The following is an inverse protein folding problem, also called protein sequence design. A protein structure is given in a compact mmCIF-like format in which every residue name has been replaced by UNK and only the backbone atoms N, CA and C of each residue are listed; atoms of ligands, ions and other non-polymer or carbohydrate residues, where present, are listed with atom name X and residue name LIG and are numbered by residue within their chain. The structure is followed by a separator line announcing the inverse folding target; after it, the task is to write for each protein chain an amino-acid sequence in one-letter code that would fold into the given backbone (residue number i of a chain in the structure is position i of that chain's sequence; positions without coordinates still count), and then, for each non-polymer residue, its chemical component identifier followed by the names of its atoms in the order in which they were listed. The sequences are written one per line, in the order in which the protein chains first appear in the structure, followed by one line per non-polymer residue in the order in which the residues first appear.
data_IF_375725308570
#
_entry.id   IF_375725308570
#
_cell.length_a   1.000
_cell.length_b   1.000
_cell.length_c   1.000
_cell.angle_alpha   90.00
_cell.angle_beta   90.00
_cell.angle_gamma   90.00
#
_symmetry.space_group_name_H-M   'P 1'
#
loop_
_entity.id
_entity.type
_entity.pdbx_description
1 polymer ?
#
# COMPACT_ATOMS: atom_id res chain seq x y z
N UNK A 1 -8.72 -20.84 -12.06
CA UNK A 1 -9.38 -19.61 -12.15
C UNK A 1 -8.10 -18.42 -12.16
N UNK A 2 -9.08 -17.48 -12.98
CA UNK A 2 -7.56 -16.32 -13.42
C UNK A 2 -7.53 -15.06 -12.31
N UNK A 3 -8.48 -15.35 -11.16
CA UNK A 3 -8.42 -14.15 -9.98
C UNK A 3 -9.01 -15.06 -8.59
N UNK A 4 -8.19 -14.93 -7.95
CA UNK A 4 -8.91 -15.56 -6.32
C UNK A 4 -9.37 -14.09 -5.51
N UNK A 5 -10.51 -14.55 -4.71
CA UNK A 5 -10.58 -13.17 -3.94
C UNK A 5 -10.94 -14.08 -2.48
N UNK A 6 -10.64 -12.99 -1.58
CA UNK A 6 -10.65 -13.14 -0.19
C UNK A 6 -11.32 -11.87 0.72
N UNK A 7 -12.75 -11.54 0.82
CA UNK A 7 -12.43 -10.57 2.04
C UNK A 7 -12.20 -10.70 3.51
N UNK A 8 -12.57 -9.80 4.41
CA UNK A 8 -12.77 -10.24 5.66
C UNK A 8 -14.13 -10.07 6.19
N UNK A 9 -14.13 -9.71 7.60
CA UNK A 9 -15.55 -10.16 7.90
C UNK A 9 -16.47 -8.81 7.73
N UNK A 10 -16.26 -7.93 7.78
CA UNK A 10 -17.10 -6.57 7.44
C UNK A 10 -17.11 -6.35 5.80
N UNK A 11 -16.72 -6.60 5.06
CA UNK A 11 -16.06 -6.99 3.25
C UNK A 11 -15.74 -5.43 3.47
N UNK A 12 -14.92 -5.08 3.99
CA UNK A 12 -14.01 -3.74 4.08
C UNK A 12 -12.87 -3.87 2.84
N UNK A 13 -12.36 -4.98 3.06
CA UNK A 13 -10.70 -5.21 2.47
C UNK A 13 -11.29 -6.64 1.79
N UNK A 14 -10.01 -6.36 -0.12
CA UNK A 14 -10.17 -6.84 -0.46
C UNK A 14 -8.72 -7.32 -1.04
N UNK A 15 -8.75 -8.81 -0.64
CA UNK A 15 -7.14 -9.42 -0.70
C UNK A 15 -7.24 -10.64 -1.93
N UNK A 16 -6.51 -10.41 -3.05
CA UNK A 16 -6.61 -10.83 -4.22
C UNK A 16 -5.11 -11.95 -4.28
N UNK A 17 -5.96 -13.06 -5.23
CA UNK A 17 -4.46 -14.53 -5.28
C UNK A 17 -4.53 -14.38 -7.15
N UNK A 18 -3.66 -14.64 -7.46
CA UNK A 18 -3.27 -14.85 -8.59
C UNK A 18 -3.92 -16.42 -9.43
N UNK A 19 -3.49 -16.72 -10.72
CA UNK A 19 -4.16 -17.91 -11.71
C UNK A 19 -3.20 -19.04 -11.13
N UNK A 20 -2.43 -18.87 -10.03
CA UNK A 20 -1.47 -19.97 -9.41
C UNK A 20 -1.84 -20.24 -8.10
N UNK A 21 -2.77 -19.30 -7.35
CA UNK A 21 -3.11 -19.27 -5.80
C UNK A 21 -1.90 -18.58 -5.17
N UNK A 22 -0.83 -17.78 -6.04
CA UNK A 22 -0.39 -17.12 -4.74
C UNK A 22 -0.95 -15.94 -4.08
N UNK A 23 -0.65 -15.28 -2.60
CA UNK A 23 -1.17 -14.27 -2.41
C UNK A 23 -0.67 -12.92 -2.70
N UNK A 24 -1.51 -12.09 -3.60
CA UNK A 24 -0.61 -10.36 -3.61
C UNK A 24 -0.67 -9.97 -2.87
N UNK A 25 0.17 -9.14 -2.50
CA UNK A 25 0.28 -8.07 -1.55
C UNK A 25 -0.33 -6.40 -1.87
N UNK A 26 -1.21 -6.43 -1.07
CA UNK A 26 -2.06 -5.60 -1.34
C UNK A 26 -1.13 -3.45 -1.76
N UNK A 27 -0.17 -3.72 -1.47
CA UNK A 27 0.67 -3.50 -1.95
C UNK A 27 0.49 -2.94 -3.26
N UNK A 28 0.94 -4.29 -3.78
CA UNK A 28 1.04 -3.97 -5.86
C UNK A 28 -0.47 -3.63 -6.25
N UNK A 29 -1.54 -4.12 -5.82
CA UNK A 29 -2.71 -3.59 -6.14
C UNK A 29 -3.11 -2.56 -6.23
N UNK A 30 -2.64 -1.87 -4.76
CA UNK A 30 -2.86 -0.29 -4.79
C UNK A 30 -2.06 0.25 -6.23
N UNK A 31 -1.05 -0.08 -6.79
CA UNK A 31 -0.28 0.38 -7.50
C UNK A 31 -0.84 0.34 -8.73
N UNK A 32 -1.61 -1.10 -9.55
CA UNK A 32 -2.31 -1.08 -10.52
C UNK A 32 -3.74 -0.49 -10.34
N UNK A 33 -4.53 -0.33 -9.20
CA UNK A 33 -5.73 0.25 -9.97
C UNK A 33 -5.39 1.97 -9.62
N UNK A 34 -4.01 2.39 -9.19
CA UNK A 34 -3.57 3.88 -9.43
C UNK A 34 -3.69 4.29 -10.45
N UNK A 35 -2.88 3.50 -11.18
CA UNK A 35 -2.40 3.57 -13.22
C UNK A 35 -4.06 3.35 -13.38
N UNK A 36 -4.88 2.58 -13.43
CA UNK A 36 -6.04 2.38 -13.93
C UNK A 36 -6.94 3.71 -13.58
N UNK A 37 -6.73 4.52 -12.55
CA UNK A 37 -7.17 5.84 -12.24
C UNK A 37 -6.84 6.77 -12.81
N UNK A 38 -5.76 6.54 -12.92
CA UNK A 38 -4.40 7.83 -13.88
C UNK A 38 -5.06 7.81 -15.64
N UNK A 39 -5.31 6.91 -15.94
CA UNK A 39 -5.69 6.66 -17.34
C UNK A 39 -6.92 7.20 -17.46
N UNK A 40 -7.96 7.42 -16.76
CA UNK A 40 -9.01 8.05 -16.86
C UNK A 40 -9.04 9.46 -16.35
N UNK A 41 -8.33 9.34 -15.43
CA UNK A 41 -7.79 10.89 -14.63
C UNK A 41 -6.77 11.60 -14.66
N UNK A 42 -5.78 11.89 -15.13
CA UNK A 42 -4.44 12.41 -15.73
C UNK A 42 -4.04 13.86 -14.90
N UNK A 43 -3.23 13.14 -14.19
CA UNK A 43 -2.81 14.66 -13.14
C UNK A 43 -3.27 14.37 -11.88
N UNK A 44 -4.13 13.86 -11.44
CA UNK A 44 -5.30 13.59 -10.60
C UNK A 44 -3.88 12.74 -9.01
N UNK A 45 -4.43 12.99 -8.23
CA UNK A 45 -3.86 12.57 -6.81
C UNK A 45 -4.11 11.47 -6.81
N UNK A 46 -3.74 10.79 -5.84
CA UNK A 46 -3.56 9.06 -5.65
C UNK A 46 -2.89 9.26 -4.08
N UNK A 47 -4.13 8.74 -3.13
CA UNK A 47 -3.38 8.77 -2.13
C UNK A 47 -2.99 6.98 -1.59
N UNK A 48 -2.08 7.23 -0.95
CA UNK A 48 -1.25 6.10 -0.12
C UNK A 48 -0.61 5.79 1.30
N UNK A 49 -0.71 4.80 1.55
CA UNK A 49 -0.09 4.72 3.40
C UNK A 49 1.57 4.63 3.11
N UNK A 50 2.27 4.95 4.47
CA UNK A 50 3.76 4.92 4.51
C UNK A 50 4.23 3.87 4.91
N UNK A 51 3.50 2.95 4.95
CA UNK A 51 4.33 1.32 5.24
C UNK A 51 5.31 0.94 4.20
N UNK A 52 4.37 0.93 2.97
CA UNK A 52 5.09 0.50 1.99
C UNK A 52 4.33 1.15 0.70
N UNK A 53 5.87 2.01 -0.05
CA UNK A 53 5.67 3.12 -0.94
C UNK A 53 5.76 3.18 -1.46
N UNK A 54 7.15 2.82 -2.48
CA UNK A 54 7.84 3.11 -3.75
C UNK A 54 7.14 2.52 -4.82
N UNK A 55 6.62 1.42 -4.83
CA UNK A 55 5.71 1.12 -6.09
C UNK A 55 5.02 1.72 -6.55
N UNK A 56 3.70 2.16 -5.50
CA UNK A 56 2.96 3.19 -5.58
C UNK A 56 3.33 4.83 -5.97
N UNK A 57 4.45 5.17 -5.45
CA UNK A 57 5.21 6.41 -5.92
C UNK A 57 5.87 6.82 -7.47
N UNK A 58 5.97 5.31 -8.01
CA UNK A 58 7.47 5.46 -8.95
C UNK A 58 5.96 5.13 -10.04
N UNK A 59 4.77 4.17 -10.08
CA UNK A 59 4.08 3.78 -10.81
C UNK A 59 2.51 5.26 -11.06
N UNK A 60 2.74 5.73 -9.88
CA UNK A 60 2.02 7.00 -10.19
C UNK A 60 2.80 8.18 -10.93
N UNK A 61 3.63 8.57 -10.51
CA UNK A 61 4.71 9.66 -10.94
C UNK A 61 4.81 9.28 -12.46
N UNK A 62 5.12 8.01 -12.83
CA UNK A 62 5.31 7.27 -14.24
C UNK A 62 3.83 7.38 -15.16
N UNK A 63 2.53 7.54 -14.38
CA UNK A 63 1.15 7.71 -15.16
C UNK A 63 1.16 8.77 -15.10
N UNK A 64 1.98 9.92 -15.01
CA UNK A 64 1.78 11.89 -14.71
C UNK A 64 0.32 11.88 -13.35
N UNK A 65 0.35 11.34 -12.14
CA UNK A 65 -0.37 12.03 -11.74
C UNK A 65 0.74 11.75 -9.99
N UNK A 66 0.20 12.63 -9.08
CA UNK A 66 0.75 13.03 -8.29
C UNK A 66 0.57 12.11 -6.81
N UNK A 67 1.39 11.17 -6.57
CA UNK A 67 1.81 10.60 -4.78
C UNK A 67 1.32 10.94 -4.07
N UNK A 68 0.49 10.98 -3.01
CA UNK A 68 0.24 12.22 -1.81
C UNK A 68 0.05 10.59 -0.35
N UNK A 69 1.10 10.84 0.44
CA UNK A 69 1.12 9.92 1.05
C UNK A 69 0.50 10.38 2.95
N UNK A 70 0.04 9.31 3.16
CA UNK A 70 -1.08 9.77 4.39
C UNK A 70 -1.10 8.96 5.69
N UNK A 71 -1.08 9.37 6.93
CA UNK A 71 -1.34 7.83 7.51
C UNK A 71 -2.15 7.07 7.52
N UNK A 72 -1.74 6.27 7.96
CA UNK A 72 -2.97 4.67 7.76
C UNK A 72 -3.86 4.83 8.48
N UNK A 73 -5.16 4.22 8.21
CA UNK A 73 -6.74 4.28 8.62
C UNK A 73 -7.34 4.99 7.94
N UNK A 74 -8.84 4.23 8.15
CA UNK A 74 -9.64 5.11 7.40
C UNK A 74 -10.01 5.87 7.35
N UNK A 75 -10.11 6.67 8.75
CA UNK A 75 -10.34 7.99 8.55
C UNK A 75 -9.17 9.42 8.52
N UNK A 76 -8.20 8.69 8.82
CA UNK A 76 -6.70 9.86 7.92
C UNK A 76 -7.07 10.02 6.10
N UNK A 77 -7.26 8.47 5.97
CA UNK A 77 -6.81 8.20 4.15
C UNK A 77 -8.39 9.05 3.64
N UNK A 78 -9.55 8.80 3.84
CA UNK A 78 -10.91 9.69 3.43
C UNK A 78 -10.77 11.54 3.87
N UNK A 79 -10.17 11.24 4.76
CA UNK A 79 -9.72 12.96 5.40
C UNK A 79 -8.90 13.80 3.92
N UNK A 80 -7.29 13.04 3.49
CA UNK A 80 -6.78 13.42 3.20
C UNK A 80 -7.11 13.38 1.59
N UNK A 81 -8.08 12.36 1.05
CA UNK A 81 -8.46 11.99 -0.05
C UNK A 81 -9.76 13.61 -0.34
N UNK A 82 -10.38 14.00 0.56
CA UNK A 82 -11.26 14.79 0.30
C UNK A 82 -10.66 16.61 0.53
N UNK A 83 -9.28 16.65 1.05
CA UNK A 83 -8.58 17.81 1.14
C UNK A 83 -7.57 17.92 0.14
N UNK A 84 -7.16 17.12 -0.99
CA UNK A 84 -6.49 16.94 -1.96
C UNK A 84 -7.19 16.69 -3.08
N UNK A 85 -8.47 16.69 -2.87
CA UNK A 85 -9.47 16.03 -3.89
C UNK A 85 -8.67 14.90 -4.94
N UNK A 86 -8.36 14.23 -3.93
CA UNK A 86 -7.91 12.64 -4.84
C UNK A 86 -8.75 11.42 -5.29
N UNK A 87 -8.87 11.11 -6.20
CA UNK A 87 -9.25 10.19 -7.16
C UNK A 87 -9.36 9.10 -6.80
N UNK A 88 -8.65 8.43 -5.77
CA UNK A 88 -8.50 7.18 -5.12
C UNK A 88 -7.43 7.18 -4.30
N UNK A 89 -7.38 6.26 -2.96
CA UNK A 89 -6.78 5.67 -2.17
C UNK A 89 -6.77 4.57 -1.85
N UNK A 90 -5.19 4.38 -2.04
CA UNK A 90 -4.82 2.87 -0.98
C UNK A 90 -4.31 2.43 0.13
N UNK A 91 -4.18 1.34 0.90
CA UNK A 91 -3.79 0.72 1.76
C UNK A 91 -3.13 -0.30 1.62
N UNK A 92 -1.95 -1.29 1.68
CA UNK A 92 -1.25 -2.20 1.82
C UNK A 92 -2.16 -3.20 2.48
N UNK A 93 -2.70 -3.21 3.53
CA UNK A 93 -4.20 -3.77 4.10
C UNK A 93 -4.97 -4.22 3.18
N UNK A 94 -5.09 -3.87 2.35
CA UNK A 94 -6.32 -4.20 1.23
C UNK A 94 -7.86 -3.10 1.37
N UNK A 95 -7.13 -2.23 2.55
CA UNK A 95 -8.36 -1.19 1.98
C UNK A 95 -8.36 0.04 0.66
N UNK A 96 -9.21 -0.32 -0.09
CA UNK A 96 -9.20 0.98 -1.44
C UNK A 96 -10.23 2.13 -1.20
N UNK A 97 -9.96 3.00 -1.68
CA UNK A 97 -11.16 4.58 -1.25
C UNK A 97 -10.67 5.05 -3.00
N UNK A 98 -12.32 4.94 -2.75
CA UNK A 98 -12.79 5.77 -4.28
C UNK A 98 -13.92 6.94 -4.27
N UNK A 99 -13.04 7.95 -4.80
CA UNK A 99 -13.92 9.24 -5.00
C UNK A 99 -14.92 9.55 -4.99
N UNK A 100 -15.92 8.44 -6.27
CA UNK A 100 -16.94 8.28 -6.65
C UNK A 100 -17.70 7.55 -5.66
N UNK A 101 -17.47 6.85 -4.45
CA UNK A 101 -17.64 6.54 -3.19
C UNK A 101 -17.58 7.30 -2.06
N UNK A 102 -17.74 8.65 -2.60
CA UNK A 102 -18.10 9.65 -1.22
C UNK A 102 -16.18 9.32 -0.40
N UNK A 103 -15.60 9.03 -1.30
CA UNK A 103 -14.28 9.03 -0.44
C UNK A 103 -13.80 7.55 0.37
N UNK A 104 -15.10 6.93 0.04
CA UNK A 104 -14.95 5.64 1.38
C UNK A 104 -14.55 4.12 0.85
N UNK A 105 -14.11 3.53 1.66
CA UNK A 105 -13.45 2.36 1.37
C UNK A 105 -14.71 1.15 1.06
N UNK A 106 -14.54 0.30 -0.04
CA UNK A 106 -15.01 -0.91 -0.38
C UNK A 106 -14.33 -2.01 -0.63
N UNK A 107 -14.39 -3.09 0.05
CA UNK A 107 -14.15 -4.17 -0.39
C UNK A 107 -14.62 -5.45 -1.56
N UNK A 108 -15.86 -4.08 -2.19
CA UNK A 108 -16.54 -4.60 -3.12
C UNK A 108 -16.31 -4.41 -4.69
N UNK A 109 -15.84 -3.12 -4.91
CA UNK A 109 -15.59 -2.16 -5.57
C UNK A 109 -13.80 -2.83 -6.24
N UNK A 110 -12.74 -3.23 -5.51
CA UNK A 110 -11.66 -3.38 -6.03
C UNK A 110 -11.76 -4.47 -7.02
N UNK A 111 -12.22 -5.85 -6.64
CA UNK A 111 -11.99 -7.11 -7.53
C UNK A 111 -12.89 -6.97 -8.45
N UNK A 112 -13.80 -6.47 -8.60
CA UNK A 112 -14.70 -5.63 -10.24
C UNK A 112 -13.62 -5.14 -10.91
N UNK A 113 -13.04 -4.14 -10.31
CA UNK A 113 -11.78 -3.48 -11.78
C UNK A 113 -10.48 -4.20 -11.84
N UNK A 114 -10.36 -5.06 -10.64
CA UNK A 114 -9.16 -5.85 -10.70
C UNK A 114 -9.25 -6.94 -11.94
N UNK A 115 -10.85 -7.54 -12.18
CA UNK A 115 -11.22 -8.22 -12.92
C UNK A 115 -11.82 -8.04 -14.48
N UNK A 116 -12.00 -6.66 -14.16
CA UNK A 116 -12.38 -6.04 -15.72
C UNK A 116 -10.40 -5.68 -16.19
N UNK A 117 -9.37 -5.33 -15.36
CA UNK A 117 -8.50 -5.18 -15.76
C UNK A 117 -7.71 -6.13 -16.62
N UNK A 118 -8.02 -7.34 -15.67
CA UNK A 118 -7.25 -9.28 -16.00
C UNK A 118 -7.92 -8.91 -17.42
N UNK A 119 -9.96 -8.88 -17.20
CA UNK A 119 -10.12 -9.68 -18.92
C UNK A 119 -9.77 -8.68 -19.99
N UNK A 120 -9.29 -7.47 -19.53
CA UNK A 120 -9.12 -6.76 -21.04
C UNK A 120 -7.18 -6.86 -20.86
N UNK A 121 -6.55 -7.67 -19.95
CA UNK A 121 -5.34 -7.98 -20.73
C UNK A 121 -5.08 -8.71 -21.35
N UNK A 122 -3.62 -9.16 -22.31
CA UNK A 122 -3.60 -10.83 -22.55
C UNK A 122 -2.70 -11.39 -21.15
N UNK A 123 -2.07 -10.35 -20.41
CA UNK A 123 -1.40 -11.03 -18.91
C UNK A 123 -2.51 -11.55 -18.13
N UNK A 124 -2.13 -12.62 -17.37
CA UNK A 124 -2.41 -13.38 -15.78
C UNK A 124 -2.57 -11.75 -15.34
N UNK A 125 -3.19 -11.88 -13.51
CA UNK A 125 -3.12 -10.94 -12.79
C UNK A 125 -1.07 -11.27 -12.28
N UNK A 126 -1.19 -12.45 -12.09
CA UNK A 126 0.33 -12.82 -11.43
C UNK A 126 1.66 -11.95 -12.40
N UNK A 127 1.39 -12.19 -14.05
CA UNK A 127 2.10 -11.34 -14.76
C UNK A 127 2.07 -9.70 -14.86
N UNK A 128 0.76 -9.49 -14.27
CA UNK A 128 0.69 -8.05 -14.31
C UNK A 128 1.22 -7.47 -13.33
N UNK A 129 1.86 -8.18 -11.69
CA UNK A 129 2.18 -7.55 -10.87
C UNK A 129 3.92 -7.81 -10.98
N UNK A 130 3.92 -8.59 -11.35
CA UNK A 130 5.46 -9.55 -11.90
C UNK A 130 6.65 -8.79 -11.92
N UNK A 131 6.64 -7.45 -12.64
CA UNK A 131 7.74 -6.62 -12.60
C UNK A 131 7.74 -5.87 -11.74
N UNK A 132 6.74 -5.33 -11.17
CA UNK A 132 6.66 -4.37 -9.95
C UNK A 132 7.04 -5.19 -8.39
N UNK A 133 6.81 -6.52 -8.38
CA UNK A 133 7.31 -7.04 -7.66
C UNK A 133 8.84 -7.57 -7.55
N UNK A 134 9.62 -7.36 -8.66
CA UNK A 134 10.77 -7.34 -8.94
C UNK A 134 11.31 -6.14 -8.69
N UNK A 135 10.86 -5.61 -9.26
CA UNK A 135 11.28 -3.83 -9.22
C UNK A 135 11.19 -3.61 -7.70
N UNK A 136 10.34 -3.85 -7.12
CA UNK A 136 10.03 -3.28 -5.16
C UNK A 136 10.00 -4.81 -4.48
N UNK A 137 10.72 -5.58 -4.09
CA UNK A 137 10.41 -6.42 -3.83
C UNK A 137 10.24 -6.06 -2.11
N UNK A 138 9.15 -6.62 -1.58
CA UNK A 138 8.90 -5.87 -0.26
C UNK A 138 8.25 -7.45 0.75
N UNK A 139 8.65 -7.33 2.34
CA UNK A 139 8.51 -8.23 3.12
C UNK A 139 7.20 -8.55 3.29
N UNK A 140 6.18 -8.10 3.04
CA UNK A 140 5.14 -7.72 3.03
C UNK A 140 5.25 -7.53 5.18
N UNK A 141 3.68 -7.61 5.86
CA UNK A 141 4.03 -7.58 7.38
C UNK A 141 4.47 -8.09 8.16
N UNK A 142 5.51 -8.06 8.78
CA UNK A 142 6.03 -9.04 10.11
C UNK A 142 5.68 -7.94 11.54
N UNK A 143 4.96 -9.31 12.19
CA UNK A 143 5.40 -9.02 13.94
C UNK A 143 5.67 -9.55 14.37
N UNK A 144 5.98 -8.78 15.76
CA UNK A 144 7.26 -8.85 16.43
C UNK A 144 6.60 -8.46 18.02
N UNK A 145 6.41 -10.10 18.77
CA UNK A 145 5.71 -9.26 20.05
C UNK A 145 7.42 -8.95 21.02
N UNK A 146 6.71 -7.54 21.78
CA UNK A 146 8.07 -7.06 22.09
C UNK A 146 6.91 -6.84 23.73
N UNK A 147 8.16 -7.04 24.88
CA UNK A 147 8.01 -6.33 26.36
C UNK A 147 7.72 -5.06 26.25
N UNK A 148 8.56 -3.97 25.67
CA UNK A 148 8.52 -2.69 25.63
C UNK A 148 8.93 -1.75 24.60
N UNK A 149 8.06 -1.56 23.25
CA UNK A 149 7.82 -1.55 22.06
C UNK A 149 8.35 0.57 22.01
N UNK A 150 8.35 1.08 22.91
CA UNK A 150 8.67 2.15 23.52
C UNK A 150 10.23 2.04 23.12
N UNK A 151 10.91 1.24 23.88
CA UNK A 151 12.39 0.76 24.17
C UNK A 151 12.69 0.33 23.20
N UNK A 152 12.42 -0.51 21.92
CA UNK A 152 12.76 -1.17 21.07
C UNK A 152 12.68 -0.05 19.85
N UNK A 153 11.87 0.90 20.08
CA UNK A 153 11.69 2.23 18.87
C UNK A 153 12.60 3.06 19.16
N UNK A 154 13.00 3.32 20.32
CA UNK A 154 14.43 4.14 20.55
C UNK A 154 15.60 3.78 20.24
N UNK A 155 15.68 2.26 21.07
CA UNK A 155 16.89 1.73 20.20
C UNK A 155 17.21 1.98 18.64
N UNK A 156 16.16 1.53 17.62
CA UNK A 156 16.13 1.75 16.10
C UNK A 156 16.54 3.17 16.15
N UNK A 157 15.92 3.99 16.21
CA UNK A 157 16.02 5.58 16.36
C UNK A 157 17.45 5.84 16.76
N UNK A 158 18.15 5.10 17.69
CA UNK A 158 19.32 5.10 17.68
C UNK A 158 20.70 4.66 16.73
N UNK A 159 19.99 3.07 16.74
CA UNK A 159 21.04 2.43 15.79
C UNK A 159 21.23 3.07 14.18
N UNK A 160 19.99 4.08 13.97
CA UNK A 160 20.23 4.27 12.61
C UNK A 160 20.41 5.83 12.32
N UNK A 161 19.89 6.69 13.50
CA UNK A 161 20.35 8.11 13.42
C UNK A 161 21.56 8.53 12.61
N UNK A 162 21.05 9.52 11.87
CA UNK A 162 22.18 10.06 10.77
C UNK A 162 22.48 8.92 9.27
N UNK A 163 22.30 7.83 9.42
CA UNK A 163 22.09 6.91 8.48
C UNK A 163 20.80 7.15 6.55
N UNK A 164 19.75 7.35 7.17
CA UNK A 164 18.68 7.87 6.43
C UNK A 164 18.15 8.88 6.41
N UNK A 165 16.95 9.19 5.02
CA UNK A 165 16.20 9.74 5.80
C UNK A 165 15.12 9.59 6.89
N UNK A 166 14.75 10.05 7.59
CA UNK A 166 13.64 9.89 8.55
C UNK A 166 12.34 10.52 8.19
N UNK A 167 11.43 9.51 8.62
CA UNK A 167 10.27 10.11 8.17
C UNK A 167 9.16 9.50 9.45
N UNK A 168 8.28 10.39 9.81
CA UNK A 168 7.25 10.17 10.84
C UNK A 168 5.57 10.47 10.48
N UNK A 169 5.36 9.62 9.87
CA UNK A 169 4.19 10.15 9.24
C UNK A 169 2.97 9.02 10.38
N UNK A 170 3.46 7.61 9.86
CA UNK A 170 2.81 6.25 10.82
C UNK A 170 3.90 5.40 11.20
N UNK A 171 4.15 5.33 12.41
CA UNK A 171 5.44 4.91 13.00
C UNK A 171 6.82 6.00 12.98
N UNK A 172 7.72 4.90 12.63
CA UNK A 172 8.62 5.23 12.39
C UNK A 172 9.47 4.55 11.25
N UNK A 173 9.78 5.67 10.08
CA UNK A 173 10.36 4.98 8.97
C UNK A 173 11.84 5.74 8.60
N UNK A 174 13.16 5.01 8.07
CA UNK A 174 14.30 5.23 7.71
C UNK A 174 13.96 4.51 6.18
N UNK A 175 14.59 5.83 5.54
CA UNK A 175 14.85 5.83 4.00
C UNK A 175 16.25 5.63 3.75
N UNK A 176 16.93 4.42 2.88
CA UNK A 176 18.30 4.66 2.19
C UNK A 176 18.13 4.95 0.56
N UNK A 177 19.28 4.89 0.20
CA UNK A 177 19.82 5.03 -1.61
C UNK A 177 18.32 3.40 -1.87
N UNK A 178 19.06 2.42 -1.51
CA UNK A 178 18.17 0.98 -1.65
C UNK A 178 16.72 0.46 -1.23
N UNK A 179 16.66 0.53 0.06
CA UNK A 179 15.64 0.20 0.79
C UNK A 179 15.53 1.33 1.85
N UNK A 180 13.93 0.72 2.78
CA UNK A 180 13.48 1.14 3.17
C UNK A 180 12.72 0.67 4.49
N UNK A 181 12.72 0.40 6.02
CA UNK A 181 11.73 0.30 6.28
C UNK A 181 10.24 1.46 7.07
N UNK A 182 9.62 0.49 7.56
CA UNK A 182 8.49 0.81 8.49
C UNK A 182 8.15 0.35 9.92
N UNK A 183 8.49 0.99 10.87
CA UNK A 183 8.31 0.08 12.16
C UNK A 183 7.39 1.14 12.88
N UNK A 184 6.15 -0.16 13.17
CA UNK A 184 5.13 0.71 14.29
C UNK A 184 4.31 0.04 15.22
N UNK A 185 4.03 0.14 16.31
CA UNK A 185 3.62 -0.14 17.50
C UNK A 185 1.74 -0.52 16.80
N UNK A 186 1.32 -1.38 17.41
CA UNK A 186 -0.05 -2.01 17.01
C UNK A 186 -0.62 -1.02 18.37
N UNK A 187 -1.89 -0.33 18.28
CA UNK A 187 -2.40 0.02 19.10
C UNK A 187 -3.21 -0.74 19.83
N UNK A 188 -3.50 -1.96 19.39
CA UNK A 188 -4.53 -2.99 20.13
C UNK A 188 -3.75 -4.12 21.00
N UNK A 189 -2.16 -4.56 20.51
CA UNK A 189 -1.78 -5.72 20.69
C UNK A 189 -0.21 -5.29 20.99
N UNK A 190 0.49 -6.15 22.23
CA UNK A 190 1.55 -5.53 22.39
C UNK A 190 2.79 -6.49 21.10
N UNK A 191 2.54 -5.75 19.80
CA UNK A 191 3.36 -5.90 18.94
C UNK A 191 3.95 -4.79 18.09
N UNK A 192 5.31 -4.81 17.52
CA UNK A 192 5.82 -4.15 16.84
C UNK A 192 6.14 -4.39 15.18
N UNK A 193 5.08 -4.23 14.03
CA UNK A 193 4.85 -4.03 12.81
C UNK A 193 5.84 -3.65 11.90
N UNK A 194 6.70 -4.66 11.09
CA UNK A 194 7.61 -4.00 10.34
C UNK A 194 7.40 -4.73 8.81
N UNK A 195 7.58 -3.69 8.25
CA UNK A 195 7.61 -3.49 6.76
C UNK A 195 8.42 -2.65 6.24
N UNK A 196 9.52 -4.01 5.35
CA UNK A 196 11.00 -3.15 4.64
C UNK A 196 10.42 -3.75 3.20
N UNK A 197 10.71 -2.97 2.40
CA UNK A 197 11.33 -2.84 0.78
C UNK A 197 12.20 -2.64 0.47
N UNK A 198 12.86 -2.64 -0.68
CA UNK A 198 14.34 -2.59 -1.53
C UNK A 198 13.74 -1.95 -3.07
N UNK A 199 14.56 -1.76 -3.46
CA UNK A 199 14.90 -1.55 -5.27
C UNK A 199 15.61 -2.68 -5.79
N UNK A 200 15.05 -3.65 -6.43
CA UNK A 200 15.40 -4.57 -7.37
C UNK A 200 16.70 -4.22 -7.95
#
# INVERSE_FOLDING_TARGET
ADIGIACDGDFDRCFLFDDMGNFIEGYYIVGLLAEAFLEKNPGSRIIHDPRLSWNTIDIVSQAGGVPVMSKTGHAFIKERMRKEDAVYGGEMSAHHYFYDFFSCDSGMIPWLLMAQLVGQSPQSLGELVADAQKAFPCSGEINFRVDDAKAVLERIEQTFAGQGERIEIDGLTYEFHNWRFNVRSSNTEPLLRLNVETRG
#
